data_IF_501883637094
#
_entry.id   IF_501883637094
#
_cell.length_a   1.000
_cell.length_b   1.000
_cell.length_c   1.000
_cell.angle_alpha   90.00
_cell.angle_beta   90.00
_cell.angle_gamma   90.00
#
_symmetry.space_group_name_H-M   'P 1'
#
loop_
_entity.id
_entity.type
_entity.pdbx_description
1 polymer ?
#
# COMPACT_ATOMS: atom_id res chain seq x y z
N UNK A 1 34.30 -31.14 -11.71
CA UNK A 1 33.14 -30.89 -11.96
C UNK A 1 32.73 -29.20 -11.23
N UNK A 2 32.86 -28.16 -11.66
CA UNK A 2 32.56 -26.76 -11.38
C UNK A 2 31.06 -26.69 -10.75
N UNK A 3 30.78 -26.58 -9.67
CA UNK A 3 29.48 -26.33 -9.28
C UNK A 3 28.89 -24.47 -9.52
N UNK A 4 28.45 -24.34 -10.52
CA UNK A 4 28.14 -22.87 -10.36
C UNK A 4 26.99 -22.51 -9.89
N UNK A 5 27.34 -21.87 -8.77
CA UNK A 5 26.47 -21.19 -8.37
C UNK A 5 25.39 -19.94 -9.17
N UNK A 6 24.05 -19.98 -9.35
CA UNK A 6 24.19 -18.78 -10.36
C UNK A 6 23.33 -18.21 -8.60
N UNK A 7 23.92 -17.18 -8.14
CA UNK A 7 23.25 -16.28 -7.75
C UNK A 7 22.27 -15.03 -8.69
N UNK A 8 21.09 -15.58 -8.29
CA UNK A 8 20.63 -14.71 -9.01
C UNK A 8 20.37 -13.26 -8.88
N UNK A 9 20.85 -12.29 -9.26
CA UNK A 9 20.91 -10.88 -9.15
C UNK A 9 19.23 -10.27 -9.23
N UNK A 10 18.94 -10.31 -8.09
CA UNK A 10 17.38 -9.16 -8.34
C UNK A 10 17.74 -7.70 -7.68
N UNK A 11 17.40 -7.23 -8.96
CA UNK A 11 17.70 -5.47 -8.75
C UNK A 11 17.34 -5.34 -6.97
N UNK A 12 17.77 -4.94 -6.22
CA UNK A 12 17.58 -4.44 -5.22
C UNK A 12 15.92 -3.87 -5.76
N UNK A 13 14.88 -3.88 -5.25
CA UNK A 13 13.55 -2.99 -5.73
C UNK A 13 13.87 -1.23 -5.23
N UNK A 14 13.74 -0.39 -5.26
CA UNK A 14 13.87 0.97 -4.66
C UNK A 14 12.72 1.33 -3.46
N UNK A 15 11.61 0.53 -3.77
CA UNK A 15 10.47 0.93 -2.87
C UNK A 15 10.18 -0.22 -1.99
N UNK A 16 10.32 0.53 -0.54
CA UNK A 16 9.87 -0.51 0.68
C UNK A 16 8.36 0.43 1.07
N UNK A 17 7.39 0.30 0.43
CA UNK A 17 5.99 1.33 1.07
C UNK A 17 4.78 0.30 0.52
N UNK A 18 3.80 0.60 1.32
CA UNK A 18 2.38 0.17 1.65
C UNK A 18 1.50 1.04 0.86
N UNK A 19 0.58 0.24 0.51
CA UNK A 19 -0.82 1.05 -0.30
C UNK A 19 -1.99 0.63 0.33
N UNK A 20 -2.81 1.05 0.97
CA UNK A 20 -3.95 0.74 1.47
C UNK A 20 -5.42 1.56 0.55
N UNK A 21 -6.01 0.51 -0.08
CA UNK A 21 -7.35 1.19 -0.05
C UNK A 21 -8.58 0.63 0.74
N UNK A 22 -8.73 1.85 1.16
CA UNK A 22 -10.31 1.96 1.57
C UNK A 22 -11.67 2.10 1.03
N UNK A 23 -12.36 1.27 1.50
CA UNK A 23 -13.50 2.03 0.58
C UNK A 23 -14.80 2.69 1.66
N UNK A 24 -14.39 3.92 1.57
CA UNK A 24 -15.07 4.91 2.29
C UNK A 24 -15.16 6.16 1.66
N UNK A 25 -16.59 7.27 1.78
CA UNK A 25 -16.55 8.38 1.42
C UNK A 25 -15.41 9.71 1.90
N UNK A 26 -15.13 9.14 3.50
CA UNK A 26 -14.22 10.36 4.15
C UNK A 26 -12.49 10.00 4.24
N UNK A 27 -12.12 11.16 4.13
CA UNK A 27 -10.50 10.55 4.69
C UNK A 27 -10.52 10.24 5.62
N UNK A 28 -11.28 10.60 6.50
CA UNK A 28 -10.97 10.61 7.91
C UNK A 28 -10.54 8.74 8.78
N UNK A 29 -11.88 8.54 8.06
CA UNK A 29 -12.58 7.19 8.22
C UNK A 29 -11.47 5.98 7.99
N UNK A 30 -9.90 6.37 6.84
CA UNK A 30 -9.26 5.36 6.68
C UNK A 30 -7.97 5.40 7.12
N UNK A 31 -7.87 7.06 8.24
CA UNK A 31 -6.27 7.23 8.55
C UNK A 31 -6.62 6.78 10.14
N UNK A 32 -5.30 6.12 10.35
CA UNK A 32 -5.07 5.93 12.19
C UNK A 32 -5.66 7.03 12.77
N UNK A 33 -6.53 6.89 13.83
CA UNK A 33 -6.47 8.32 14.87
C UNK A 33 -5.39 8.75 15.78
N UNK A 34 -4.13 8.63 15.28
CA UNK A 34 -2.80 9.25 15.92
C UNK A 34 -2.34 10.37 15.10
N UNK A 35 -2.92 10.06 13.55
CA UNK A 35 -2.36 10.97 12.67
C UNK A 35 -3.72 12.43 12.07
N UNK A 36 -3.08 13.52 12.58
CA UNK A 36 -4.18 15.04 11.73
C UNK A 36 -3.51 15.55 10.88
N UNK A 37 -4.34 15.64 9.90
CA UNK A 37 -4.06 16.30 8.30
C UNK A 37 -2.90 17.66 8.49
N UNK A 38 -2.05 17.65 7.62
CA UNK A 38 -1.22 18.85 7.92
C UNK A 38 -1.61 20.06 6.77
N UNK A 39 -2.83 20.41 5.76
CA UNK A 39 -3.23 21.27 5.45
C UNK A 39 -2.43 21.34 3.78
N UNK A 40 -1.50 20.23 3.56
CA UNK A 40 -0.04 20.43 2.73
C UNK A 40 -1.10 18.95 1.55
N UNK A 41 -0.97 19.30 0.26
CA UNK A 41 -1.24 18.32 -0.71
C UNK A 41 0.41 17.81 -1.67
N UNK A 42 0.79 17.20 -2.23
CA UNK A 42 1.68 16.60 -3.21
C UNK A 42 1.23 15.70 -3.96
N UNK A 43 2.00 15.27 -4.90
CA UNK A 43 1.81 14.38 -6.17
C UNK A 43 2.04 12.98 -5.55
N UNK A 44 2.20 12.31 -6.57
CA UNK A 44 2.49 10.60 -5.96
C UNK A 44 3.78 10.42 -5.87
N UNK A 45 4.52 10.84 -6.49
CA UNK A 45 5.91 10.98 -6.58
C UNK A 45 6.89 11.56 -5.06
N UNK A 46 6.47 12.34 -4.19
CA UNK A 46 6.55 13.31 -3.16
C UNK A 46 5.52 12.11 -1.72
N UNK A 47 4.67 11.77 -2.53
CA UNK A 47 3.87 10.75 -1.51
C UNK A 47 4.47 9.29 -0.98
N UNK A 48 5.14 8.55 -1.83
CA UNK A 48 5.96 7.85 -2.13
C UNK A 48 7.44 7.79 -1.76
N UNK A 49 7.54 9.15 -1.00
CA UNK A 49 9.27 9.55 -0.66
C UNK A 49 9.80 8.81 0.42
N UNK A 50 10.98 8.71 0.84
CA UNK A 50 11.61 8.51 2.13
C UNK A 50 11.32 9.34 3.41
N UNK A 51 11.21 10.48 2.67
CA UNK A 51 10.85 11.98 3.22
C UNK A 51 9.61 11.90 4.10
N UNK A 52 8.75 10.88 3.75
CA UNK A 52 7.32 10.78 4.19
C UNK A 52 7.53 9.54 5.35
N UNK A 53 8.55 9.11 5.51
CA UNK A 53 8.90 8.10 7.00
C UNK A 53 7.96 8.29 8.17
N UNK A 54 8.00 9.71 8.23
CA UNK A 54 7.01 9.74 9.89
C UNK A 54 5.71 9.95 9.29
N UNK A 55 5.13 10.00 7.82
CA UNK A 55 3.74 11.11 7.56
C UNK A 55 2.88 9.74 6.79
N UNK A 56 1.21 10.06 6.91
CA UNK A 56 0.79 9.14 5.96
C UNK A 56 0.40 10.10 4.77
N UNK A 57 0.17 9.28 3.73
CA UNK A 57 -0.24 10.60 2.67
C UNK A 57 -1.37 9.90 1.91
N UNK A 58 -2.50 10.73 1.72
CA UNK A 58 -3.85 10.16 1.77
C UNK A 58 -4.66 11.19 0.36
N UNK A 59 -5.25 9.91 0.17
CA UNK A 59 -6.04 10.55 -1.39
C UNK A 59 -7.28 9.38 -1.70
N UNK A 60 -8.58 10.42 -1.77
CA UNK A 60 -9.50 10.36 -2.52
C UNK A 60 -9.90 9.68 -4.10
N UNK A 61 -10.12 8.66 -4.64
CA UNK A 61 -9.57 8.12 -5.63
C UNK A 61 -10.96 7.13 -5.89
N UNK A 62 -11.96 7.60 -6.71
CA UNK A 62 -13.41 7.02 -6.76
C UNK A 62 -13.90 6.93 -5.42
N UNK A 63 -14.57 5.62 -5.10
CA UNK A 63 -14.90 5.20 -3.81
C UNK A 63 -14.01 4.64 -3.02
N UNK A 64 -12.24 5.31 -3.08
CA UNK A 64 -11.63 4.33 -2.45
C UNK A 64 -10.69 5.74 -1.85
N UNK A 65 -10.71 5.50 -0.59
CA UNK A 65 -9.26 6.63 -0.05
C UNK A 65 -8.02 5.37 -0.02
N UNK A 66 -7.08 6.17 -0.41
CA UNK A 66 -5.72 5.54 -0.80
C UNK A 66 -4.88 6.01 0.65
N UNK A 67 -4.74 5.29 1.23
CA UNK A 67 -3.04 5.87 1.65
C UNK A 67 -1.89 5.14 1.82
N UNK A 68 -0.94 6.15 1.41
CA UNK A 68 0.31 5.70 1.30
C UNK A 68 1.15 5.90 2.88
N UNK A 69 1.92 4.24 3.31
CA UNK A 69 3.17 4.37 4.71
C UNK A 69 4.29 4.02 3.73
N UNK A 70 5.09 4.88 4.03
CA UNK A 70 6.54 4.25 3.70
C UNK A 70 7.37 3.77 4.62
N UNK A 71 6.70 3.54 6.09
CA UNK A 71 7.32 3.24 7.05
C UNK A 71 6.75 1.45 7.39
N UNK A 72 5.90 1.73 6.48
CA UNK A 72 5.50 0.26 6.60
C UNK A 72 5.01 -0.24 7.75
N UNK A 73 3.79 1.32 8.53
CA UNK A 73 3.21 0.11 9.60
C UNK A 73 1.88 -0.06 9.51
N UNK A 74 1.52 -0.32 8.51
CA UNK A 74 -0.14 -0.57 8.49
C UNK A 74 -0.12 -1.93 8.18
N UNK A 75 0.86 -2.73 7.74
CA UNK A 75 0.42 -4.49 7.85
C UNK A 75 0.35 -4.72 9.37
N UNK A 76 1.31 -3.94 9.92
CA UNK A 76 1.09 -4.92 11.31
C UNK A 76 0.17 -4.45 12.77
N UNK A 77 -0.37 -3.24 12.04
CA UNK A 77 -1.64 -2.34 12.61
C UNK A 77 -3.22 -3.51 12.41
N UNK A 78 -3.07 -4.58 13.15
CA UNK A 78 -4.23 -5.40 12.66
C UNK A 78 -5.76 -4.80 13.29
N UNK A 79 -5.77 -4.02 14.62
CA UNK A 79 -6.83 -3.57 15.31
C UNK A 79 -7.35 -2.12 13.99
N UNK A 80 -6.30 -1.23 13.79
CA UNK A 80 -6.92 -0.43 12.76
C UNK A 80 -7.47 -1.09 11.30
N UNK A 81 -6.75 -2.29 10.68
CA UNK A 81 -7.28 -2.48 9.40
C UNK A 81 -8.93 -3.11 9.31
N UNK A 82 -8.72 -3.82 10.81
CA UNK A 82 -10.51 -4.42 11.10
C UNK A 82 -10.71 -2.82 11.57
N UNK A 83 -11.06 -2.35 11.99
CA UNK A 83 -11.43 -0.88 12.48
C UNK A 83 -11.88 -0.42 11.07
N UNK A 84 -11.26 -0.25 10.04
CA UNK A 84 -10.95 0.84 9.07
C UNK A 84 -11.69 -0.31 7.68
N UNK A 85 -11.88 -1.56 7.97
CA UNK A 85 -12.72 -2.27 6.92
C UNK A 85 -14.08 -2.52 7.79
N UNK A 86 -14.83 -2.02 9.19
CA UNK A 86 -15.74 -2.46 9.72
C UNK A 86 -17.04 -2.60 8.92
N UNK A 87 -16.99 -1.60 8.26
CA UNK A 87 -18.33 -1.40 7.82
C UNK A 87 -18.35 -1.68 5.92
N UNK A 88 -17.21 -2.29 5.70
CA UNK A 88 -16.25 -1.56 4.33
C UNK A 88 -15.37 -2.98 3.66
N UNK A 89 -14.84 -2.60 2.45
CA UNK A 89 -13.98 -3.09 2.37
C UNK A 89 -12.26 -2.48 2.31
N UNK A 90 -11.46 -2.87 2.68
CA UNK A 90 -9.64 -2.68 2.27
C UNK A 90 -9.27 -3.65 2.04
N UNK A 91 -8.37 -3.02 0.84
CA UNK A 91 -6.72 -4.23 0.34
C UNK A 91 -5.69 -3.07 0.63
N UNK A 92 -4.55 -3.99 1.11
CA UNK A 92 -3.60 -3.47 1.47
C UNK A 92 -2.16 -4.00 0.28
N UNK A 93 -1.31 -3.85 0.38
CA UNK A 93 -0.55 -4.48 -1.06
C UNK A 93 1.04 -3.59 0.38
N UNK A 94 2.24 -4.08 0.24
CA UNK A 94 3.38 -3.83 0.24
C UNK A 94 4.20 -4.00 -0.63
N UNK A 95 4.56 -2.78 -1.54
CA UNK A 95 5.64 -2.93 -2.55
C UNK A 95 6.92 -3.22 -1.93
N UNK A 96 7.82 -4.17 -1.71
CA UNK A 96 8.97 -4.30 -1.42
C UNK A 96 9.51 -6.09 -1.81
N UNK A 97 10.73 -6.14 -1.16
CA UNK A 97 11.52 -7.72 -1.82
C UNK A 97 10.28 -8.85 -1.49
N UNK A 98 9.94 -8.63 -0.23
CA UNK A 98 8.83 -9.69 0.10
C UNK A 98 7.36 -8.79 0.06
N UNK A 99 6.46 -9.09 -0.79
CA UNK A 99 5.51 -8.25 -0.80
C UNK A 99 4.25 -9.08 0.00
N UNK A 100 3.51 -8.46 0.32
CA UNK A 100 2.25 -8.26 1.14
C UNK A 100 1.31 -8.18 0.53
N UNK A 101 0.10 -8.76 0.51
CA UNK A 101 -1.44 -8.08 0.07
C UNK A 101 -2.22 -8.73 1.25
N UNK A 102 -3.06 -8.03 1.78
CA UNK A 102 -4.24 -8.61 2.91
C UNK A 102 -5.36 -7.39 2.46
N UNK A 103 -6.40 -8.26 2.83
CA UNK A 103 -7.85 -8.21 2.36
C UNK A 103 -8.35 -8.26 3.81
N UNK A 104 -9.19 -7.18 4.13
CA UNK A 104 -10.26 -7.19 5.19
C UNK A 104 -11.64 -6.47 4.82
N UNK A 105 -12.56 -7.45 5.63
CA UNK A 105 -14.05 -6.82 5.09
C UNK A 105 -14.95 -7.19 6.35
N UNK A 106 -15.60 -6.43 6.89
CA UNK A 106 -16.55 -6.32 7.71
C UNK A 106 -15.49 -6.15 9.19
N UNK A 107 -14.43 -5.84 9.03
CA UNK A 107 -13.70 -5.84 10.13
C UNK A 107 -12.68 -7.25 10.21
N UNK A 108 -12.79 -8.40 9.12
CA UNK A 108 -12.30 -9.53 9.45
C UNK A 108 -11.12 -9.43 8.46
N UNK A 109 -10.03 -10.41 8.87
CA UNK A 109 -8.99 -10.87 7.54
C UNK A 109 -9.66 -11.85 6.39
N UNK A 110 -9.73 -11.66 5.42
CA UNK A 110 -10.55 -12.38 4.83
C UNK A 110 -9.35 -13.20 3.99
N UNK A 111 -8.10 -12.97 3.56
CA UNK A 111 -7.05 -13.04 2.62
C UNK A 111 -5.81 -12.09 2.93
N UNK A 112 -4.40 -13.03 3.71
CA UNK A 112 -3.07 -12.86 3.84
C UNK A 112 -2.44 -13.58 2.67
N UNK A 113 -1.61 -12.75 2.34
CA UNK A 113 -0.43 -13.46 0.92
C UNK A 113 0.85 -12.92 1.55
N UNK A 114 2.25 -13.38 1.53
CA UNK A 114 3.12 -12.90 1.86
C UNK A 114 4.64 -13.78 0.77
N UNK A 115 5.15 -12.81 0.39
CA UNK A 115 6.19 -13.40 -0.21
C UNK A 115 6.32 -14.66 -1.10
N UNK A 116 6.19 -15.79 -1.49
CA UNK A 116 6.30 -17.09 -2.02
C UNK A 116 5.17 -17.03 -2.31
N UNK A 117 3.94 -16.71 -1.97
CA UNK A 117 2.62 -16.20 -2.24
C UNK A 117 2.35 -15.49 -3.85
N UNK A 118 3.41 -14.44 -3.66
CA UNK A 118 3.40 -13.47 -4.72
C UNK A 118 4.56 -13.32 -5.04
N UNK A 119 5.15 -14.21 -5.79
CA UNK A 119 6.28 -14.32 -6.40
C UNK A 119 6.70 -13.52 -8.12
N UNK A 120 7.46 -12.91 -7.44
CA UNK A 120 7.79 -12.20 -9.05
C UNK A 120 8.23 -13.42 -9.89
N UNK A 121 7.97 -12.85 -11.30
CA UNK A 121 8.37 -13.75 -12.48
C UNK A 121 9.59 -13.50 -13.12
N UNK A 122 9.72 -13.80 -13.75
CA UNK A 122 11.27 -13.38 -14.92
C UNK A 122 10.48 -11.75 -15.47
N UNK A 123 9.11 -11.98 -15.74
CA UNK A 123 8.65 -10.38 -16.20
C UNK A 123 7.93 -9.76 -15.43
N UNK A 124 7.92 -9.94 -14.18
CA UNK A 124 6.82 -9.02 -13.18
C UNK A 124 7.79 -8.98 -11.86
N UNK A 125 8.35 -7.85 -11.48
CA UNK A 125 8.69 -7.28 -10.33
C UNK A 125 8.52 -7.31 -9.07
N UNK A 126 8.47 -6.85 -8.09
CA UNK A 126 7.60 -7.11 -6.47
C UNK A 126 6.45 -6.10 -6.51
N UNK A 127 6.87 -4.72 -7.27
CA UNK A 127 6.16 -3.63 -7.60
C UNK A 127 5.06 -4.42 -8.79
N UNK A 128 5.41 -4.79 -9.47
CA UNK A 128 4.32 -4.76 -10.26
C UNK A 128 3.15 -5.98 -10.12
N UNK A 129 4.03 -6.86 -9.06
CA UNK A 129 2.96 -7.99 -8.47
C UNK A 129 1.98 -7.19 -7.48
N UNK A 130 2.69 -6.38 -6.62
CA UNK A 130 1.44 -5.53 -5.60
C UNK A 130 0.66 -4.85 -6.20
N UNK A 131 0.99 -4.08 -7.29
CA UNK A 131 0.08 -3.48 -8.08
C UNK A 131 -1.08 -4.05 -8.69
N UNK A 132 -0.76 -4.98 -9.55
CA UNK A 132 -1.86 -6.04 -10.37
C UNK A 132 -2.69 -6.53 -8.93
N UNK A 133 -2.23 -6.91 -7.90
CA UNK A 133 -3.10 -7.37 -6.94
C UNK A 133 -4.02 -6.41 -5.91
N UNK A 134 -3.23 -5.27 -6.26
CA UNK A 134 -4.39 -3.69 -5.79
C UNK A 134 -5.44 -3.59 -7.08
N UNK A 135 -4.53 -3.65 -8.51
CA UNK A 135 -5.65 -3.46 -9.19
C UNK A 135 -6.83 -4.38 -9.73
N UNK A 136 -6.39 -5.80 -9.89
CA UNK A 136 -7.33 -6.68 -9.92
C UNK A 136 -8.53 -6.80 -8.48
N UNK A 137 -7.90 -6.23 -7.56
CA UNK A 137 -9.21 -6.43 -6.07
C UNK A 137 -9.49 -5.09 -6.08
N UNK A 138 -9.30 -3.84 -6.46
CA UNK A 138 -10.10 -2.64 -6.29
C UNK A 138 -10.26 -1.92 -7.36
N UNK A 139 -9.71 -2.01 -8.71
CA UNK A 139 -10.05 -1.43 -10.43
C UNK A 139 -9.06 -0.19 -10.47
N UNK A 140 -8.34 -0.18 -9.05
CA UNK A 140 -7.49 1.07 -9.39
C UNK A 140 -6.12 1.24 -9.88
N UNK A 141 -5.71 1.39 -10.91
CA UNK A 141 -4.56 1.30 -11.22
C UNK A 141 -3.34 2.88 -11.28
N UNK A 142 -2.13 2.13 -11.41
CA UNK A 142 -1.06 3.01 -10.85
C UNK A 142 -0.54 4.14 -11.88
N UNK A 143 -0.59 4.00 -13.20
CA UNK A 143 -0.60 5.17 -14.28
C UNK A 143 -1.44 6.04 -14.53
N UNK A 144 -2.65 5.88 -14.49
CA UNK A 144 -3.97 6.75 -14.59
C UNK A 144 -4.72 7.32 -12.97
N UNK A 145 -4.66 6.55 -12.18
CA UNK A 145 -5.52 6.66 -10.65
C UNK A 145 -4.36 7.30 -9.37
N UNK A 146 -3.51 6.49 -9.48
CA UNK A 146 -2.60 6.68 -8.23
C UNK A 146 -1.72 8.30 -8.92
N UNK A 147 -0.71 7.69 -9.66
CA UNK A 147 -0.23 8.78 -10.33
C UNK A 147 -0.72 10.06 -10.56
N UNK A 148 -1.90 10.39 -10.95
CA UNK A 148 -2.84 11.52 -10.99
C UNK A 148 -3.30 12.37 -9.92
N UNK A 149 -3.12 11.53 -8.70
CA UNK A 149 -4.09 12.14 -7.63
C UNK A 149 -3.05 12.85 -6.56
N UNK A 150 -4.09 13.40 -5.84
CA UNK A 150 -3.65 15.07 -4.98
C UNK A 150 -3.87 14.05 -3.93
N UNK A 151 -2.33 13.97 -3.07
CA UNK A 151 -2.44 13.10 -1.61
C UNK A 151 -2.16 14.23 -0.56
N UNK A 152 -2.93 14.22 0.50
CA UNK A 152 -3.26 15.23 1.36
C UNK A 152 -2.33 14.59 2.73
N UNK A 153 -1.25 15.43 3.50
CA UNK A 153 -0.47 14.99 4.02
C UNK A 153 -0.92 14.62 5.51
N UNK A 154 -1.05 13.65 6.37
CA UNK A 154 -1.26 13.42 7.71
C UNK A 154 -0.12 13.42 8.50
N UNK A 155 0.05 13.86 9.79
CA UNK A 155 1.40 13.94 10.59
C UNK A 155 0.96 13.23 11.67
N UNK A 156 1.60 12.81 12.69
CA UNK A 156 1.61 12.14 13.94
C UNK A 156 1.13 13.70 15.22
N UNK A 157 -0.30 13.81 15.55
CA UNK A 157 -0.86 15.03 16.57
C UNK A 157 0.12 14.68 17.98
#
# INVERSE_FOLDING_TARGET
MIKVSFETYTPAMAWNIEVAAVRTADLIDAVPDVFGPAGTTMGFEDATSGRRYGDLCVAKVGDWVIVIDVACRLSGNHDYLAAASASTDLHLVRIADQPIALHYRGGQLMTEMRGGEMLPDEDHDGESVAMDHLQENTGLSLDEDLWGAKFTLFVLD
#
